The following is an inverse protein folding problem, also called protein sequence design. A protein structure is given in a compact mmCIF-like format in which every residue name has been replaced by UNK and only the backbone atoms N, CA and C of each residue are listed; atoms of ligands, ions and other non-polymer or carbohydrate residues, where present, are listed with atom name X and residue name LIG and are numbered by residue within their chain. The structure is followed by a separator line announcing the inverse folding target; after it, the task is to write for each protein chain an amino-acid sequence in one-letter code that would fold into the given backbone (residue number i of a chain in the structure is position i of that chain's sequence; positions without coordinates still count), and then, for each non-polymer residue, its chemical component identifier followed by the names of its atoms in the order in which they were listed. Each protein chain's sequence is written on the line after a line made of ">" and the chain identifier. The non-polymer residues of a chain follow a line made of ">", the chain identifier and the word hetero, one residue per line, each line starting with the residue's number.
data_IF_284032785390
#
_entry.id   IF_284032785390
#
_cell.length_a   1.000
_cell.length_b   1.000
_cell.length_c   1.000
_cell.angle_alpha   90.00
_cell.angle_beta   90.00
_cell.angle_gamma   90.00
#
_symmetry.space_group_name_H-M   'P 1'
#
loop_
_entity.id
_entity.type
_entity.pdbx_description
1 polymer ?
#
# COMPACT_ATOMS: atom_id res chain seq x y z
N UNK A 1 -3.99 -10.39 -7.73
CA UNK A 1 -3.74 -8.82 -7.83
C UNK A 1 -4.54 -8.04 -6.20
N UNK A 2 -3.54 -7.88 -4.96
CA UNK A 2 -4.09 -7.03 -3.99
C UNK A 2 -4.26 -5.37 -4.23
N UNK A 3 -4.78 -5.48 -3.61
CA UNK A 3 -4.97 -3.78 -3.00
C UNK A 3 -6.13 -3.48 -3.83
N UNK A 4 -6.85 -3.85 -4.57
CA UNK A 4 -7.85 -3.31 -5.59
C UNK A 4 -9.26 -3.04 -5.29
N UNK A 5 -9.43 -3.53 -4.44
CA UNK A 5 -10.88 -3.45 -3.31
C UNK A 5 -10.72 -2.47 -2.25
N UNK A 6 -11.75 -1.49 -1.91
CA UNK A 6 -11.77 -1.00 -0.68
C UNK A 6 -11.64 -2.07 0.46
N UNK A 7 -10.87 -2.10 1.86
CA UNK A 7 -11.07 -2.84 2.80
C UNK A 7 -10.25 -4.25 2.48
N UNK A 8 -9.23 -4.40 1.32
CA UNK A 8 -8.59 -5.11 1.47
C UNK A 8 -7.00 -4.83 1.52
N UNK A 9 -6.18 -5.87 1.57
CA UNK A 9 -4.68 -5.34 1.96
C UNK A 9 -4.00 -4.63 3.13
N UNK A 10 -2.43 -4.07 3.23
CA UNK A 10 -2.19 -3.30 3.78
C UNK A 10 -2.81 -2.22 4.05
N UNK A 11 -3.35 -1.27 5.04
CA UNK A 11 -3.63 0.10 4.97
C UNK A 11 -3.00 1.06 4.04
N UNK A 12 -3.30 1.99 3.62
CA UNK A 12 -2.51 3.03 3.08
C UNK A 12 -2.35 4.47 3.79
N UNK A 13 -2.51 5.20 3.25
CA UNK A 13 -2.24 6.61 3.67
C UNK A 13 -3.74 7.36 3.79
N UNK A 14 -4.99 6.80 2.58
CA UNK A 14 -6.25 6.90 3.10
C UNK A 14 -7.04 6.10 3.08
N UNK A 15 -6.66 4.65 3.11
CA UNK A 15 -7.75 3.27 3.22
C UNK A 15 -7.29 2.78 4.61
N UNK A 16 -8.11 1.82 5.37
CA UNK A 16 -8.06 0.98 6.35
C UNK A 16 -7.37 -0.24 5.86
N UNK A 17 -7.12 -0.56 4.86
CA UNK A 17 -6.79 -1.81 4.19
C UNK A 17 -7.64 -3.17 4.90
N UNK A 18 -7.53 -4.27 5.43
CA UNK A 18 -7.73 -5.31 5.65
C UNK A 18 -8.79 -5.20 7.22
N UNK A 19 -9.81 -4.83 7.34
CA UNK A 19 -10.59 -5.19 8.89
C UNK A 19 -11.29 -6.28 9.28
N UNK A 20 -11.01 -6.62 10.32
CA UNK A 20 -12.28 -7.98 11.13
C UNK A 20 -13.71 -8.00 10.58
N UNK A 21 -13.82 -8.86 10.34
CA UNK A 21 -15.33 -8.63 9.78
C UNK A 21 -16.43 -8.40 10.60
N UNK A 22 -15.69 -9.31 11.49
CA UNK A 22 -17.25 -9.22 12.75
C UNK A 22 -17.02 -8.15 12.98
N UNK A 23 -16.12 -6.96 13.75
CA UNK A 23 -16.12 -5.91 13.95
C UNK A 23 -16.85 -4.53 13.60
N UNK A 24 -16.62 -5.02 12.04
CA UNK A 24 -17.03 -4.08 10.75
C UNK A 24 -18.67 -4.62 10.71
N UNK A 25 -19.56 -4.96 11.47
CA UNK A 25 -20.81 -5.74 11.44
C UNK A 25 -21.51 -5.01 12.77
N UNK A 26 -20.16 -5.33 13.64
CA UNK A 26 -21.27 -4.58 15.03
C UNK A 26 -21.10 -3.24 14.67
N UNK A 27 -20.19 -2.57 14.42
CA UNK A 27 -20.35 -1.22 13.51
C UNK A 27 -20.96 -0.51 12.84
N UNK A 28 -21.47 -1.48 11.68
CA UNK A 28 -22.50 -1.11 10.84
C UNK A 28 -23.91 -1.34 11.58
N UNK A 29 -24.40 -2.36 12.25
CA UNK A 29 -25.63 -2.14 13.26
C UNK A 29 -25.74 -1.70 14.65
N UNK A 30 -24.62 -0.84 14.83
CA UNK A 30 -24.57 -0.04 16.16
C UNK A 30 -25.46 0.87 16.48
N UNK A 31 -25.79 1.50 15.41
CA UNK A 31 -26.67 2.80 14.94
C UNK A 31 -25.93 4.34 15.19
N UNK A 32 -24.70 4.10 15.18
CA UNK A 32 -24.15 5.52 15.52
C UNK A 32 -23.63 5.90 14.61
N UNK A 33 -23.55 5.07 13.58
CA UNK A 33 -23.20 5.88 11.93
C UNK A 33 -24.10 5.13 10.94
N UNK A 34 -23.94 5.84 9.70
CA UNK A 34 -24.57 5.98 8.44
C UNK A 34 -23.71 4.98 7.56
N UNK A 35 -24.06 4.74 6.45
CA UNK A 35 -23.26 3.52 5.47
C UNK A 35 -22.24 4.69 4.94
N UNK A 36 -22.68 6.10 4.89
CA UNK A 36 -21.60 6.88 4.04
C UNK A 36 -20.50 6.95 5.53
N UNK A 37 -20.95 7.05 6.42
CA UNK A 37 -19.70 7.48 7.86
C UNK A 37 -18.65 6.54 7.78
N UNK A 38 -19.10 5.02 7.26
CA UNK A 38 -18.62 3.44 7.67
C UNK A 38 -17.56 3.14 6.47
N UNK A 39 -18.29 3.68 5.19
CA UNK A 39 -17.38 3.73 4.09
C UNK A 39 -16.23 5.01 4.28
N UNK A 40 -16.53 5.90 4.55
CA UNK A 40 -15.51 6.53 4.43
C UNK A 40 -14.82 6.50 5.39
N UNK A 41 -14.42 5.90 6.79
CA UNK A 41 -13.61 4.83 7.34
C UNK A 41 -12.54 3.90 6.88
N UNK A 42 -13.39 3.38 5.97
CA UNK A 42 -12.50 2.77 5.60
C UNK A 42 -11.49 3.33 4.08
N UNK A 43 -12.56 3.91 3.42
CA UNK A 43 -11.87 4.71 2.02
C UNK A 43 -11.83 6.36 2.40
N UNK A 44 -10.88 6.97 2.66
CA UNK A 44 -10.68 8.14 2.58
C UNK A 44 -10.07 8.38 4.02
N UNK A 45 -10.64 8.19 4.93
CA UNK A 45 -10.65 8.12 6.74
C UNK A 45 -9.79 7.16 7.14
N UNK A 46 -8.98 6.43 6.65
CA UNK A 46 -8.29 5.14 7.52
C UNK A 46 -6.90 5.16 7.02
N UNK A 47 -6.30 4.63 7.06
CA UNK A 47 -4.98 4.49 6.90
C UNK A 47 -4.14 5.41 7.97
N UNK A 48 -3.15 6.18 7.75
CA UNK A 48 -2.44 7.49 7.97
C UNK A 48 -3.56 8.47 8.63
N UNK A 49 -4.56 8.73 7.77
CA UNK A 49 -5.62 9.94 7.82
C UNK A 49 -6.37 9.74 9.23
N UNK A 50 -6.57 8.31 9.33
CA UNK A 50 -7.65 7.44 10.96
C UNK A 50 -6.38 7.86 11.86
N UNK A 51 -5.43 7.67 11.92
CA UNK A 51 -4.59 7.30 12.72
C UNK A 51 -3.69 8.82 13.05
N UNK A 52 -3.47 9.52 12.52
CA UNK A 52 -2.33 10.83 12.05
C UNK A 52 -2.73 11.85 11.91
N UNK A 53 -4.39 12.12 11.14
CA UNK A 53 -4.76 13.19 10.74
C UNK A 53 -4.47 13.48 9.29
N UNK A 54 -3.06 12.79 8.71
CA UNK A 54 -2.79 13.34 7.53
C UNK A 54 -2.52 12.40 7.07
N UNK A 55 -2.79 12.21 5.50
CA UNK A 55 -2.16 11.84 4.17
C UNK A 55 -1.12 11.83 3.69
N UNK A 56 -0.48 12.42 4.43
CA UNK A 56 0.98 12.85 3.66
C UNK A 56 2.16 11.63 4.47
N UNK A 57 3.07 10.81 3.32
CA UNK A 57 3.34 9.71 4.83
C UNK A 57 4.97 10.92 4.86
N UNK A 58 5.68 11.66 4.11
CA UNK A 58 6.42 12.57 4.48
C UNK A 58 6.28 13.53 5.63
N UNK A 59 5.03 13.58 6.21
CA UNK A 59 4.74 14.35 6.94
C UNK A 59 4.68 13.30 8.56
N UNK A 60 4.31 12.28 8.39
CA UNK A 60 4.42 10.96 9.04
C UNK A 60 5.76 10.70 8.91
N UNK A 61 6.36 10.48 8.16
CA UNK A 61 8.09 10.26 8.31
C UNK A 61 8.55 11.29 9.29
N UNK A 62 8.42 13.02 8.99
CA UNK A 62 8.84 13.51 9.83
C UNK A 62 8.29 13.74 11.64
N UNK A 63 7.40 13.37 11.56
CA UNK A 63 6.54 12.96 13.10
C UNK A 63 7.39 11.65 13.61
N UNK A 64 7.67 10.53 12.61
CA UNK A 64 8.06 9.72 13.27
C UNK A 64 9.93 10.09 13.43
N UNK A 65 10.61 10.78 13.37
CA UNK A 65 11.83 11.51 13.13
C UNK A 65 12.25 12.42 14.05
N UNK A 66 10.60 13.22 14.86
CA UNK A 66 10.65 14.27 15.79
C UNK A 66 10.43 13.36 17.07
N UNK A 67 10.64 11.80 17.15
CA UNK A 67 10.18 11.26 18.34
C UNK A 67 8.13 10.66 19.05
N UNK A 68 7.66 10.83 17.75
CA UNK A 68 6.23 10.80 17.79
C UNK A 68 5.71 9.60 18.25
N UNK A 69 5.56 9.10 19.75
CA UNK A 69 5.75 7.05 19.65
C UNK A 69 4.40 6.83 18.60
N UNK A 70 3.27 7.67 18.88
CA UNK A 70 1.72 6.95 17.57
C UNK A 70 2.48 6.85 16.59
N UNK A 71 2.80 8.12 15.84
CA UNK A 71 3.36 8.21 14.38
C UNK A 71 4.46 6.83 13.85
N UNK A 72 5.67 6.80 14.88
CA UNK A 72 6.18 5.65 14.90
C UNK A 72 5.55 3.97 14.56
N UNK A 73 4.36 4.03 15.83
CA UNK A 73 4.01 2.49 15.66
C UNK A 73 3.17 2.36 14.41
N UNK A 74 2.34 3.40 13.81
CA UNK A 74 1.60 3.42 12.74
C UNK A 74 2.43 3.15 11.51
N UNK A 75 3.52 4.12 11.68
CA UNK A 75 4.85 3.71 10.33
C UNK A 75 5.32 2.26 10.49
N UNK A 76 5.17 1.10 11.42
CA UNK A 76 5.98 0.20 12.00
C UNK A 76 4.82 -0.85 10.86
N UNK A 77 3.57 -0.45 11.74
CA UNK A 77 2.80 -1.70 11.22
C UNK A 77 2.10 -1.64 9.61
N UNK A 78 2.29 0.01 9.22
CA UNK A 78 2.10 -0.31 7.77
C UNK A 78 3.41 -0.91 7.03
N UNK A 79 5.00 -0.88 7.42
CA UNK A 79 6.02 -1.95 6.27
C UNK A 79 5.29 -3.23 6.60
N UNK A 80 4.98 -3.69 8.06
CA UNK A 80 4.42 -5.19 8.78
C UNK A 80 3.24 -5.54 8.01
N UNK A 81 2.34 -4.60 7.45
CA UNK A 81 1.26 -5.35 6.80
C UNK A 81 1.69 -5.37 5.27
N UNK A 82 2.34 -4.72 4.45
CA UNK A 82 3.28 -4.54 3.11
C UNK A 82 3.73 -6.15 3.31
N UNK A 83 4.95 -6.37 4.28
CA UNK A 83 5.48 -7.56 4.33
C UNK A 83 4.84 -8.92 4.30
N UNK A 84 4.27 -8.86 5.22
CA UNK A 84 2.74 -9.92 4.95
C UNK A 84 1.77 -10.11 3.98
N UNK A 85 1.29 -9.13 3.17
CA UNK A 85 1.15 -9.23 2.03
C UNK A 85 2.35 -9.71 0.63
N UNK A 86 2.91 -9.06 0.89
CA UNK A 86 4.51 -9.44 0.17
C UNK A 86 4.22 -11.24 -0.03
N UNK A 87 5.05 -11.49 1.53
CA UNK A 87 4.95 -13.16 2.13
C UNK A 87 4.03 -13.85 1.50
N UNK A 88 2.54 -13.36 1.39
CA UNK A 88 1.53 -14.28 0.79
C UNK A 88 1.77 -14.57 -0.67
N UNK A 89 1.91 -13.61 -1.27
CA UNK A 89 2.05 -13.65 -2.52
C UNK A 89 3.72 -14.07 -2.98
N UNK A 90 4.39 -13.91 -2.31
CA UNK A 90 5.52 -15.08 -2.45
C UNK A 90 5.37 -16.79 -2.02
N UNK A 91 4.43 -16.62 -1.65
CA UNK A 91 3.96 -18.22 -0.97
C UNK A 91 2.90 -18.51 -2.48
N UNK A 92 2.22 -17.68 -2.85
CA UNK A 92 1.39 -18.42 -4.05
C UNK A 92 2.62 -18.56 -5.08
N UNK A 93 3.45 -17.89 -5.36
CA UNK A 93 4.45 -18.35 -6.25
C UNK A 93 5.54 -18.86 -6.28
N UNK A 94 4.77 -19.87 -5.27
CA UNK A 94 5.99 -21.26 -4.70
C UNK A 94 7.53 -20.94 -4.03
N UNK A 95 7.40 -19.31 -3.47
CA UNK A 95 8.89 -19.10 -3.93
C UNK A 95 10.03 -19.04 -4.73
N UNK A 96 9.23 -18.60 -5.94
CA UNK A 96 10.30 -18.15 -7.03
C UNK A 96 9.96 -16.94 -7.80
N UNK A 97 10.58 -16.26 -6.84
CA UNK A 97 10.50 -14.49 -7.13
C UNK A 97 11.67 -14.25 -7.52
N UNK A 98 11.75 -13.74 -8.56
CA UNK A 98 13.11 -12.98 -9.43
C UNK A 98 13.72 -11.87 -8.69
N UNK A 99 12.38 -10.98 -8.28
CA UNK A 99 12.73 -9.38 -7.67
C UNK A 99 11.47 -9.08 -6.86
N UNK A 100 11.64 -8.23 -6.15
CA UNK A 100 10.84 -7.22 -5.55
C UNK A 100 11.15 -5.73 -5.92
N UNK A 101 9.93 -5.01 -6.65
CA UNK A 101 10.19 -3.92 -7.30
C UNK A 101 9.39 -2.78 -6.06
N UNK A 102 10.10 -1.84 -5.29
CA UNK A 102 9.31 -0.94 -4.11
C UNK A 102 9.23 0.32 -5.86
N UNK A 103 8.09 1.03 -5.71
CA UNK A 103 7.51 2.15 -6.49
C UNK A 103 6.51 2.90 -5.89
N UNK A 104 5.91 4.02 -6.54
CA UNK A 104 5.18 5.33 -5.84
C UNK A 104 6.04 6.22 -5.24
N UNK A 105 5.10 6.80 -4.78
CA UNK A 105 5.67 8.28 -4.04
C UNK A 105 6.32 7.56 -2.52
N UNK A 106 6.11 7.06 -1.66
CA UNK A 106 6.31 6.29 -0.48
C UNK A 106 7.95 5.64 -0.90
N UNK A 107 8.06 5.23 -2.07
CA UNK A 107 9.29 4.83 -2.36
C UNK A 107 10.83 6.06 -2.28
N UNK A 108 10.24 7.71 -2.29
CA UNK A 108 11.41 8.37 -2.52
C UNK A 108 12.05 8.22 -1.06
N UNK A 109 10.98 7.95 0.02
CA UNK A 109 11.86 8.09 1.39
C UNK A 109 12.55 6.68 1.93
N UNK A 110 13.88 7.05 1.61
CA UNK A 110 15.09 6.14 1.94
C UNK A 110 15.04 5.05 3.38
N UNK A 111 14.23 5.32 4.37
CA UNK A 111 13.85 4.90 5.16
C UNK A 111 12.78 3.38 4.93
N UNK A 112 12.19 3.68 4.14
CA UNK A 112 11.30 2.53 3.17
C UNK A 112 11.83 1.65 2.34
N UNK A 113 13.10 1.83 1.41
CA UNK A 113 13.22 0.75 1.19
C UNK A 113 13.94 0.22 1.92
N UNK A 114 15.06 0.68 2.82
CA UNK A 114 15.46 0.08 4.34
C UNK A 114 14.83 -1.40 4.85
N UNK A 115 13.58 -0.64 5.24
CA UNK A 115 12.93 -1.66 5.97
C UNK A 115 12.44 -2.56 5.14
N UNK A 116 11.37 -2.36 4.13
CA UNK A 116 11.08 -3.10 3.29
C UNK A 116 12.27 -4.22 2.55
N UNK A 117 13.68 -3.51 2.68
CA UNK A 117 15.01 -4.78 1.87
C UNK A 117 14.99 -5.93 3.60
N UNK A 118 15.06 -5.46 4.79
CA UNK A 118 15.36 -5.87 5.73
C UNK A 118 14.10 -7.19 6.06
N UNK A 119 12.64 -6.77 5.93
CA UNK A 119 11.47 -7.39 5.77
C UNK A 119 10.93 -8.22 4.95
N UNK A 120 12.19 -8.44 3.59
CA UNK A 120 11.66 -8.78 2.03
C UNK A 120 12.88 -9.93 1.26
N UNK A 121 14.19 -8.96 2.39
CA UNK A 121 15.43 -9.65 1.23
C UNK A 121 15.60 -10.88 1.43
N UNK A 122 15.06 -11.77 1.93
CA UNK A 122 15.14 -13.26 2.04
C UNK A 122 14.17 -13.64 1.00
N UNK A 123 13.15 -13.16 0.35
CA UNK A 123 12.55 -13.55 -0.83
C UNK A 123 13.19 -13.56 -2.10
N UNK A 124 13.31 -12.38 -1.98
CA UNK A 124 14.50 -11.79 -3.28
C UNK A 124 15.01 -10.43 -3.20
N UNK A 125 15.58 -10.37 -3.91
CA UNK A 125 16.58 -8.70 -4.46
C UNK A 125 15.29 -7.55 -4.57
N UNK A 126 15.65 -6.97 -3.64
CA UNK A 126 14.76 -5.20 -3.13
C UNK A 126 15.61 -4.13 -4.07
N UNK A 127 14.87 -3.78 -5.01
CA UNK A 127 15.15 -2.84 -5.99
C UNK A 127 13.93 -1.53 -5.96
N UNK A 128 14.12 -0.40 -5.43
CA UNK A 128 13.67 1.07 -5.91
C UNK A 128 13.71 2.10 -7.11
N UNK A 129 12.46 2.07 -7.49
CA UNK A 129 12.45 2.84 -8.25
C UNK A 129 11.02 4.12 -7.94
N UNK A 130 11.55 4.71 -7.49
CA UNK A 130 10.64 5.92 -6.75
C UNK A 130 10.13 7.01 -7.41
N UNK A 131 8.73 7.09 -7.78
CA UNK A 131 7.80 7.91 -8.84
C UNK A 131 6.73 7.20 -9.00
N UNK A 132 6.06 8.21 -9.72
CA UNK A 132 4.89 7.72 -10.47
C UNK A 132 4.71 8.60 -11.73
N UNK A 133 5.64 7.59 -12.96
CA UNK A 133 5.48 8.05 -14.08
C UNK A 133 4.61 7.38 -14.66
N UNK A 134 3.21 7.63 -14.13
CA UNK A 134 1.93 6.71 -14.72
C UNK A 134 1.75 6.88 -16.07
N UNK A 135 1.41 8.43 -16.84
CA UNK A 135 1.23 8.93 -17.31
C UNK A 135 2.36 8.82 -18.47
N UNK A 136 3.37 8.82 -18.41
CA UNK A 136 4.53 8.75 -19.25
C UNK A 136 4.45 7.29 -19.99
N UNK A 137 4.16 6.23 -18.64
CA UNK A 137 4.06 4.87 -18.62
C UNK A 137 3.10 4.23 -19.64
N UNK A 138 2.14 5.11 -19.34
CA UNK A 138 0.89 4.97 -20.20
C UNK A 138 0.34 5.25 -21.51
N UNK A 139 0.94 6.46 -21.80
CA UNK A 139 1.55 6.78 -23.10
C UNK A 139 2.65 5.92 -24.11
N UNK A 140 3.75 5.08 -23.27
CA UNK A 140 4.49 4.44 -23.59
C UNK A 140 4.25 2.96 -23.92
N UNK A 141 3.53 2.48 -23.22
CA UNK A 141 2.53 1.36 -23.13
C UNK A 141 1.70 1.93 -24.51
N UNK A 142 0.57 2.39 -24.79
CA UNK A 142 0.00 2.85 -25.84
C UNK A 142 0.96 2.78 -27.56
N UNK A 143 2.29 3.52 -27.56
CA UNK A 143 2.68 3.56 -28.23
C UNK A 143 3.55 1.99 -28.86
N UNK A 144 4.05 1.04 -27.69
CA UNK A 144 4.21 0.06 -28.56
C UNK A 144 2.74 -0.85 -28.92
N UNK A 145 2.24 -0.76 -28.74
CA UNK A 145 0.91 -1.59 -28.91
C UNK A 145 0.69 -0.82 -30.74
N UNK A 146 0.55 0.55 -30.61
CA UNK A 146 0.62 1.20 -32.36
C UNK A 146 1.69 1.01 -33.15
N UNK A 147 2.70 0.62 -32.96
CA UNK A 147 3.95 0.53 -33.46
C UNK A 147 4.25 -0.62 -33.79
N UNK A 148 2.99 -1.67 -33.11
CA UNK A 148 3.25 -3.11 -33.59
C UNK A 148 4.43 -3.94 -32.72
N UNK A 149 5.31 -3.31 -31.95
CA UNK A 149 5.93 -3.76 -31.08
C UNK A 149 5.43 -4.72 -29.71
N UNK A 150 4.49 -4.59 -29.31
CA UNK A 150 3.52 -5.67 -28.35
C UNK A 150 1.87 -5.52 -28.78
N UNK A 151 1.37 -6.52 -28.43
CA UNK A 151 -0.39 -7.09 -28.91
C UNK A 151 -0.83 -6.47 -28.29
N UNK A 152 -1.82 -5.72 -28.63
CA UNK A 152 -3.59 -5.64 -27.70
C UNK A 152 -3.71 -6.50 -26.72
N UNK A 153 -3.66 -6.81 -25.60
CA UNK A 153 -4.71 -8.15 -24.60
C UNK A 153 -5.65 -7.46 -24.77
N UNK A 154 -6.50 -8.85 -25.21
CA UNK A 154 -8.15 -8.96 -24.07
C UNK A 154 -8.49 -9.11 -23.09
N UNK A 155 -9.13 -8.48 -22.64
CA UNK A 155 -9.47 -8.99 -20.80
C UNK A 155 -11.22 -9.67 -21.20
#
# INVERSE_FOLDING_TARGET
>A
VNNILDGEGCFSPERSGTVPVGDLVKMCFSGKYTQKEVYKKICGNGGFNGYLHTNDAREVGKMVESGNALAKQVWEAFFYQIAKDAGAMAAVLHGKVDQIILTGGIAYNPFTAKTLTEYLGWIAPVTTYPGEDELLALCQGALRVMTGEEEAKNY
#
